data_IF_294500069510
#
_entry.id   IF_294500069510
#
_cell.length_a   1.000
_cell.length_b   1.000
_cell.length_c   1.000
_cell.angle_alpha   90.00
_cell.angle_beta   90.00
_cell.angle_gamma   90.00
#
_symmetry.space_group_name_H-M   'P 1'
#
loop_
_entity.id
_entity.type
_entity.pdbx_description
1 polymer ?
#
# COMPACT_ATOMS: atom_id res chain seq x y z
N UNK A 1 -14.99 0.92 28.25
CA UNK A 1 -14.99 0.22 27.12
C UNK A 1 -13.91 0.06 26.05
N UNK A 2 -14.04 -1.24 25.96
CA UNK A 2 -12.88 -1.95 25.28
C UNK A 2 -13.05 -1.63 23.51
N UNK A 3 -12.15 -1.41 23.12
CA UNK A 3 -12.02 -1.08 21.33
C UNK A 3 -12.03 -2.74 20.55
N UNK A 4 -12.30 -4.00 21.82
CA UNK A 4 -12.53 -5.45 21.41
C UNK A 4 -13.93 -5.38 20.03
N UNK A 5 -13.08 -5.58 18.51
CA UNK A 5 -13.47 -5.97 17.30
C UNK A 5 -13.98 -4.82 16.50
N UNK A 6 -13.24 -4.26 15.79
CA UNK A 6 -13.75 -4.31 14.22
C UNK A 6 -13.43 -5.80 13.30
N UNK A 7 -14.03 -6.19 13.54
CA UNK A 7 -13.50 -7.55 12.79
C UNK A 7 -13.67 -6.93 11.39
N UNK A 8 -12.41 -8.37 10.75
CA UNK A 8 -12.02 -8.01 9.22
C UNK A 8 -13.44 -9.07 8.95
N UNK A 9 -13.59 -7.57 7.38
CA UNK A 9 -14.71 -8.39 6.61
C UNK A 9 -14.36 -8.92 5.01
N UNK A 10 -13.59 -9.79 4.87
CA UNK A 10 -13.10 -10.07 3.90
C UNK A 10 -14.47 -9.92 2.54
N UNK A 11 -13.60 -9.07 1.70
CA UNK A 11 -14.37 -9.36 -0.08
C UNK A 11 -12.73 -9.92 -1.09
N UNK A 12 -13.42 -10.14 -2.14
CA UNK A 12 -12.70 -10.73 -2.92
C UNK A 12 -12.28 -9.45 -3.86
N UNK A 13 -12.42 -8.24 -3.95
CA UNK A 13 -12.19 -7.05 -4.63
C UNK A 13 -12.94 -5.56 -3.89
N UNK A 14 -12.52 -4.94 -4.39
CA UNK A 14 -12.68 -3.09 -3.62
C UNK A 14 -14.14 -2.82 -4.25
N UNK A 15 -14.30 -3.40 -5.69
CA UNK A 15 -15.73 -2.68 -6.00
C UNK A 15 -16.52 -3.27 -5.22
N UNK A 16 -16.43 -4.94 -4.72
CA UNK A 16 -17.53 -4.98 -3.68
C UNK A 16 -17.86 -4.09 -2.01
N UNK A 17 -16.60 -3.74 -1.35
CA UNK A 17 -16.22 -3.14 -0.38
C UNK A 17 -16.83 -2.15 -0.18
N UNK A 18 -16.42 -1.21 -1.59
CA UNK A 18 -17.41 0.01 -1.83
C UNK A 18 -18.29 0.19 -1.80
N UNK A 19 -19.18 -0.56 -2.45
CA UNK A 19 -20.82 -0.84 -2.41
C UNK A 19 -21.65 -0.83 -1.13
N UNK A 20 -20.51 -2.39 -0.40
CA UNK A 20 -21.28 -2.31 1.07
C UNK A 20 -20.78 -0.95 2.03
N UNK A 21 -19.65 -0.11 1.47
CA UNK A 21 -19.75 0.50 2.63
C UNK A 21 -20.37 1.75 2.12
N UNK A 22 -20.92 1.91 1.18
CA UNK A 22 -21.80 3.19 0.46
C UNK A 22 -23.06 2.97 1.47
N UNK A 23 -23.61 1.83 1.04
CA UNK A 23 -24.74 1.11 1.70
C UNK A 23 -25.14 1.05 3.78
N UNK A 24 -23.81 1.08 3.96
CA UNK A 24 -23.44 0.99 5.92
C UNK A 24 -23.50 -0.43 6.25
N UNK A 25 -23.01 -1.25 5.39
CA UNK A 25 -23.17 -2.75 5.59
C UNK A 25 -21.71 -2.95 6.36
N UNK A 26 -20.59 -2.25 6.01
CA UNK A 26 -19.14 -1.90 6.67
C UNK A 26 -19.02 -0.28 6.79
N UNK A 27 -18.68 -0.23 8.18
CA UNK A 27 -18.79 0.95 8.62
C UNK A 27 -16.94 1.91 7.97
N UNK A 28 -16.12 0.68 7.35
CA UNK A 28 -14.25 1.21 7.45
C UNK A 28 -14.12 0.16 6.42
N UNK A 29 -13.48 1.01 5.81
CA UNK A 29 -12.33 0.30 4.41
C UNK A 29 -11.30 0.90 4.14
N UNK A 30 -9.76 -0.15 4.76
CA UNK A 30 -9.20 0.40 4.07
C UNK A 30 -8.58 -0.15 2.55
N UNK A 31 -7.99 0.67 1.82
CA UNK A 31 -8.36 0.68 0.17
C UNK A 31 -6.99 1.89 -0.20
N UNK A 32 -6.93 1.20 -1.95
CA UNK A 32 -6.07 2.45 -2.38
C UNK A 32 -6.90 3.58 -2.65
N UNK A 33 -5.76 4.42 -2.75
CA UNK A 33 -5.77 5.87 -3.56
C UNK A 33 -7.03 5.80 -4.75
N UNK A 34 -6.48 5.17 -5.80
CA UNK A 34 -7.03 5.05 -7.15
C UNK A 34 -8.94 4.81 -7.01
N UNK A 35 -8.85 3.45 -5.94
CA UNK A 35 -9.75 3.08 -5.95
C UNK A 35 -10.88 3.68 -5.25
N UNK A 36 -10.60 4.38 -4.39
CA UNK A 36 -11.10 4.82 -3.23
C UNK A 36 -11.58 6.86 -3.58
N UNK A 37 -10.52 7.21 -3.91
CA UNK A 37 -10.87 8.56 -4.44
C UNK A 37 -12.08 9.46 -5.47
N UNK A 38 -12.63 8.21 -6.39
CA UNK A 38 -13.39 8.82 -7.13
C UNK A 38 -15.07 9.02 -6.59
N UNK A 39 -14.77 8.25 -5.62
CA UNK A 39 -16.32 7.99 -4.59
C UNK A 39 -16.40 8.88 -3.63
N UNK A 40 -14.67 9.14 -3.18
CA UNK A 40 -14.79 10.30 -1.89
C UNK A 40 -15.24 11.74 -2.92
N UNK A 41 -14.18 11.91 -3.79
CA UNK A 41 -14.84 13.20 -5.38
C UNK A 41 -16.34 13.40 -5.58
N UNK A 42 -16.75 12.18 -5.68
CA UNK A 42 -18.08 12.32 -5.73
C UNK A 42 -18.99 12.43 -4.66
N UNK A 43 -18.80 12.68 -3.01
CA UNK A 43 -19.29 12.88 -1.51
C UNK A 43 -20.00 11.39 -1.40
N UNK A 44 -19.62 10.51 -2.19
CA UNK A 44 -20.44 9.16 -1.81
C UNK A 44 -19.74 8.31 -0.47
N UNK A 45 -18.04 8.73 -0.54
CA UNK A 45 -17.67 8.50 0.60
C UNK A 45 -17.08 9.58 1.55
N UNK A 46 -16.16 9.22 2.41
CA UNK A 46 -15.57 10.16 3.20
C UNK A 46 -13.89 9.41 3.19
N UNK A 47 -12.86 9.98 3.22
CA UNK A 47 -11.31 9.78 3.52
C UNK A 47 -11.62 10.37 4.77
N UNK A 48 -10.16 9.82 5.74
CA UNK A 48 -10.37 10.12 7.34
C UNK A 48 -8.57 10.09 7.08
N UNK A 49 -7.64 9.08 6.59
CA UNK A 49 -6.22 9.43 6.28
C UNK A 49 -5.61 8.30 5.49
N UNK A 50 -4.46 8.96 4.93
CA UNK A 50 -3.58 7.91 4.60
C UNK A 50 -2.73 6.71 4.95
N UNK A 51 -2.43 6.00 4.98
CA UNK A 51 -1.43 4.97 5.94
C UNK A 51 -0.51 5.12 5.47
N UNK A 52 0.35 5.54 4.65
CA UNK A 52 2.01 6.22 4.79
C UNK A 52 2.43 6.91 5.67
N UNK A 53 3.38 6.97 5.80
CA UNK A 53 4.65 7.64 6.69
C UNK A 53 3.93 9.04 6.53
N UNK A 54 4.11 9.78 5.92
CA UNK A 54 3.74 11.27 4.74
C UNK A 54 2.91 11.16 4.48
N UNK A 55 1.89 12.42 4.17
CA UNK A 55 1.36 12.65 3.09
C UNK A 55 1.01 12.41 1.96
N UNK A 56 0.83 11.60 0.98
CA UNK A 56 0.99 11.80 -0.46
C UNK A 56 0.74 12.39 -1.36
N UNK A 57 1.07 12.60 -2.08
CA UNK A 57 1.08 13.87 -3.30
C UNK A 57 -0.30 13.65 -3.69
N UNK A 58 -0.76 12.25 -4.05
CA UNK A 58 -1.81 11.85 -4.87
C UNK A 58 -3.24 12.38 -3.89
N UNK A 59 -2.99 13.17 -2.70
CA UNK A 59 -3.97 13.35 -1.57
C UNK A 59 -3.51 13.95 -0.59
N UNK A 60 -3.14 15.41 -1.04
CA UNK A 60 -2.16 15.95 0.07
C UNK A 60 -2.69 16.89 1.16
N UNK A 61 -4.36 16.71 0.59
CA UNK A 61 -5.41 17.22 1.73
C UNK A 61 -5.53 15.90 3.12
N UNK A 62 -5.38 14.84 2.93
CA UNK A 62 -5.62 13.94 4.31
C UNK A 62 -4.19 14.02 5.06
N UNK A 63 -4.75 13.85 6.52
CA UNK A 63 -3.58 13.52 7.59
C UNK A 63 -2.95 12.02 7.26
N UNK A 64 -1.78 11.62 8.04
CA UNK A 64 -1.49 10.55 8.15
C UNK A 64 -2.47 9.59 8.88
N UNK A 65 -1.80 8.90 9.19
CA UNK A 65 -2.88 7.74 10.61
C UNK A 65 -1.69 7.96 11.64
N UNK A 66 -0.45 8.81 11.15
CA UNK A 66 0.47 9.07 12.48
C UNK A 66 0.19 10.13 12.77
N UNK A 67 -0.07 11.36 12.09
CA UNK A 67 -0.70 12.30 12.25
C UNK A 67 -2.19 12.72 13.14
N UNK A 68 -2.95 11.30 12.81
CA UNK A 68 -4.09 11.78 13.09
C UNK A 68 -4.21 10.53 14.42
N UNK A 69 -3.76 10.45 15.69
CA UNK A 69 -3.31 10.01 16.96
C UNK A 69 -2.41 8.48 16.63
N UNK A 70 -1.89 8.07 15.86
CA UNK A 70 -1.46 6.55 15.91
C UNK A 70 0.15 6.53 15.31
N UNK A 71 0.92 7.09 16.24
CA UNK A 71 2.23 7.27 16.19
C UNK A 71 3.09 6.58 15.80
N UNK A 72 3.71 6.54 15.21
CA UNK A 72 4.78 5.27 14.30
C UNK A 72 3.91 4.35 13.14
N UNK A 73 2.59 4.30 13.04
CA UNK A 73 1.91 4.01 12.20
C UNK A 73 2.18 4.05 11.17
N UNK A 74 2.95 3.03 10.48
CA UNK A 74 2.75 2.66 8.63
C UNK A 74 2.30 1.58 8.01
N UNK A 75 1.54 1.68 7.21
CA UNK A 75 0.99 0.15 6.25
C UNK A 75 0.64 0.60 4.73
N UNK A 76 2.07 0.92 3.73
CA UNK A 76 1.89 0.79 2.51
C UNK A 76 2.18 -0.40 1.92
N UNK A 77 1.26 -0.37 0.18
CA UNK A 77 1.79 -1.62 -0.30
C UNK A 77 2.80 -1.00 -1.17
N UNK A 78 3.90 -1.65 -1.63
CA UNK A 78 4.98 -1.47 -2.52
C UNK A 78 5.00 -2.72 -2.96
N UNK A 79 5.52 -2.58 -4.68
CA UNK A 79 5.32 -3.14 -6.13
C UNK A 79 7.15 -3.37 -6.22
N UNK A 80 7.47 -4.50 -6.66
CA UNK A 80 9.02 -4.71 -7.45
C UNK A 80 8.87 -5.51 -7.90
N UNK A 81 10.18 -5.96 -8.83
CA UNK A 81 10.91 -7.09 -9.53
C UNK A 81 11.45 -7.91 -9.15
N UNK A 82 11.35 -8.96 -9.27
CA UNK A 82 12.42 -10.45 -8.70
C UNK A 82 12.58 -10.83 -9.97
N UNK A 83 13.97 -11.68 -9.53
CA UNK A 83 14.72 -12.48 -10.21
C UNK A 83 14.34 -13.83 -10.27
N UNK A 84 14.99 -15.01 -10.78
CA UNK A 84 15.00 -16.50 -10.45
C UNK A 84 15.94 -16.40 -8.86
N UNK A 85 15.88 -17.71 -8.29
CA UNK A 85 16.99 -17.69 -7.23
C UNK A 85 18.28 -18.07 -7.75
N UNK A 86 19.41 -17.70 -7.40
CA UNK A 86 20.30 -17.63 -7.91
C UNK A 86 20.81 -17.47 -10.09
N UNK A 87 19.98 -16.26 -9.90
CA UNK A 87 19.99 -15.56 -11.44
C UNK A 87 21.97 -14.56 -11.22
N UNK A 88 22.21 -14.71 -12.32
CA UNK A 88 23.61 -14.15 -12.05
C UNK A 88 23.49 -12.66 -11.62
N UNK A 89 24.44 -12.26 -10.76
CA UNK A 89 24.32 -10.58 -10.24
C UNK A 89 24.66 -9.32 -11.26
N UNK A 90 24.95 -9.73 -12.51
CA UNK A 90 24.79 -9.22 -13.81
C UNK A 90 23.66 -9.07 -14.37
N UNK A 91 22.89 -10.23 -14.30
CA UNK A 91 21.27 -9.79 -14.51
C UNK A 91 20.31 -9.17 -14.00
N UNK A 92 21.04 -9.57 -12.50
CA UNK A 92 20.09 -8.54 -11.45
C UNK A 92 20.32 -7.15 -11.80
N UNK A 93 21.87 -6.71 -12.15
CA UNK A 93 21.84 -5.21 -11.99
C UNK A 93 21.30 -4.66 -13.23
N UNK A 94 21.69 -5.42 -14.65
CA UNK A 94 20.59 -4.61 -15.70
C UNK A 94 19.30 -4.68 -15.73
N UNK A 95 18.52 -5.62 -15.15
CA UNK A 95 16.97 -5.20 -14.89
C UNK A 95 17.30 -4.51 -13.91
N UNK A 96 17.84 -4.37 -12.88
CA UNK A 96 17.92 -3.00 -11.93
C UNK A 96 17.92 -1.50 -12.64
N UNK A 97 18.71 -1.29 -13.51
CA UNK A 97 19.18 -0.12 -14.26
C UNK A 97 18.08 -0.18 -15.12
N UNK A 98 17.82 -0.80 -15.92
CA UNK A 98 16.00 -0.83 -16.56
C UNK A 98 15.06 -0.03 -16.50
N UNK A 99 14.85 -0.71 -14.65
CA UNK A 99 13.89 -0.35 -13.79
C UNK A 99 13.91 1.22 -13.63
N UNK A 100 15.22 1.31 -12.63
CA UNK A 100 15.28 2.72 -12.30
C UNK A 100 15.72 3.83 -13.01
N UNK A 101 15.76 3.49 -14.51
CA UNK A 101 15.55 4.37 -15.90
C UNK A 101 14.60 4.78 -16.08
N UNK A 102 13.45 3.38 -16.21
CA UNK A 102 11.93 3.18 -16.33
C UNK A 102 11.10 4.41 -15.33
N UNK A 103 11.41 4.13 -14.21
CA UNK A 103 10.99 4.88 -13.19
C UNK A 103 11.43 6.43 -13.00
N UNK A 104 12.49 6.97 -13.68
CA UNK A 104 12.26 7.90 -14.11
C UNK A 104 11.34 8.70 -15.39
N UNK A 105 11.02 7.94 -16.15
CA UNK A 105 10.43 8.37 -16.98
C UNK A 105 9.34 9.09 -16.83
N UNK A 106 8.74 10.38 -17.93
CA UNK A 106 7.52 11.22 -17.58
C UNK A 106 6.19 10.78 -17.68
N UNK A 107 6.36 9.59 -18.81
CA UNK A 107 4.72 9.03 -19.03
C UNK A 107 4.82 7.66 -18.06
N UNK A 108 6.18 7.04 -17.60
CA UNK A 108 5.79 5.91 -17.00
C UNK A 108 5.18 6.92 -15.61
N UNK A 109 5.59 7.74 -15.01
CA UNK A 109 5.55 8.24 -13.73
C UNK A 109 4.05 9.39 -14.03
N UNK A 110 3.31 9.36 -15.35
CA UNK A 110 2.37 9.78 -15.20
C UNK A 110 1.10 8.94 -15.35
N UNK A 111 1.65 7.55 -15.67
CA UNK A 111 0.71 6.40 -15.68
C UNK A 111 0.52 5.53 -14.08
N UNK A 112 1.76 5.98 -13.32
CA UNK A 112 1.57 5.37 -11.85
C UNK A 112 0.49 6.21 -11.58
N UNK A 113 0.90 7.67 -11.42
CA UNK A 113 0.13 8.66 -10.84
C UNK A 113 -1.83 7.91 -11.17
N UNK A 114 -1.81 8.07 -12.18
CA UNK A 114 -3.32 7.75 -12.79
C UNK A 114 -3.29 6.61 -11.66
N UNK A 115 -2.48 5.38 -11.63
CA UNK A 115 -3.02 4.02 -10.70
C UNK A 115 -2.61 4.42 -9.23
N UNK A 116 -2.69 5.48 -8.64
CA UNK A 116 -1.80 6.24 -7.54
C UNK A 116 -0.63 5.48 -7.08
N UNK A 117 0.02 5.25 -7.65
CA UNK A 117 1.18 4.46 -7.43
C UNK A 117 2.91 5.25 -7.45
N UNK A 118 2.88 6.08 -6.28
CA UNK A 118 4.49 6.87 -6.22
C UNK A 118 5.48 6.19 -6.93
N UNK A 119 6.15 6.49 -7.76
CA UNK A 119 7.23 5.88 -8.30
C UNK A 119 8.52 5.54 -7.14
N UNK A 120 8.55 4.15 -7.09
CA UNK A 120 10.06 3.60 -6.69
C UNK A 120 10.85 4.74 -6.24
N UNK A 121 11.88 4.91 -5.02
CA UNK A 121 12.82 5.75 -4.94
C UNK A 121 13.71 5.40 -5.17
N UNK A 122 14.89 6.19 -5.49
CA UNK A 122 16.05 5.18 -6.05
C UNK A 122 16.51 4.71 -4.88
N UNK A 123 16.67 3.77 -5.13
CA UNK A 123 17.33 2.34 -4.61
C UNK A 123 18.33 1.54 -5.62
N UNK A 124 19.46 0.15 -4.50
CA UNK A 124 19.92 -0.74 -5.16
C UNK A 124 19.35 -1.85 -5.11
N UNK A 125 19.45 -3.03 -5.94
CA UNK A 125 18.90 -4.40 -5.66
C UNK A 125 19.20 -4.57 -4.28
N UNK A 126 20.35 -4.34 -3.84
CA UNK A 126 20.74 -4.75 -2.44
C UNK A 126 19.79 -4.27 -1.18
N UNK A 127 19.43 -2.77 -1.40
CA UNK A 127 18.37 -2.30 -0.93
C UNK A 127 16.81 -2.09 -0.73
N UNK A 128 16.63 -2.66 -2.07
CA UNK A 128 15.08 -3.61 -1.93
C UNK A 128 15.25 -4.78 -0.98
N UNK A 129 16.27 -5.49 -1.63
CA UNK A 129 16.17 -6.72 -1.18
C UNK A 129 16.28 -6.62 0.79
N UNK A 130 17.19 -5.58 1.32
CA UNK A 130 17.27 -5.39 2.37
C UNK A 130 15.61 -5.42 3.24
N UNK A 131 14.98 -4.12 2.34
CA UNK A 131 13.35 -3.75 2.39
C UNK A 131 12.60 -4.46 2.75
N UNK A 132 12.59 -6.09 1.23
CA UNK A 132 11.89 -7.00 1.91
C UNK A 132 12.09 -8.22 2.82
N UNK A 133 13.30 -7.94 3.52
CA UNK A 133 13.78 -8.79 4.25
C UNK A 133 13.20 -8.33 5.66
N UNK A 134 13.10 -7.01 6.10
CA UNK A 134 12.22 -6.19 6.96
C UNK A 134 11.37 -6.49 6.92
N UNK A 135 10.39 -5.59 5.86
CA UNK A 135 8.85 -6.20 5.70
C UNK A 135 8.78 -7.51 6.16
N UNK A 136 8.98 -8.27 5.42
CA UNK A 136 8.60 -9.74 5.81
C UNK A 136 8.30 -10.23 7.55
N UNK A 137 9.36 -9.85 7.71
CA UNK A 137 10.02 -9.65 9.19
C UNK A 137 8.94 -9.60 10.11
N UNK A 138 9.00 -7.90 9.51
CA UNK A 138 7.42 -7.15 10.36
C UNK A 138 6.48 -7.84 10.53
N UNK A 139 5.85 -8.77 9.33
CA UNK A 139 4.55 -8.64 9.55
C UNK A 139 4.50 -10.17 10.01
N UNK A 140 5.36 -10.79 9.79
CA UNK A 140 5.51 -12.40 10.36
C UNK A 140 5.79 -12.62 12.11
N UNK A 141 6.04 -11.10 12.85
CA UNK A 141 5.68 -10.96 13.95
C UNK A 141 4.56 -10.52 14.32
N UNK A 142 3.77 -9.72 13.82
CA UNK A 142 1.94 -9.30 13.62
C UNK A 142 0.80 -10.20 13.24
N UNK A 143 1.42 -11.01 12.68
CA UNK A 143 0.49 -12.05 12.09
C UNK A 143 0.57 -13.09 13.56
N UNK A 144 1.82 -13.25 13.91
CA UNK A 144 1.90 -14.24 15.27
C UNK A 144 1.44 -13.70 16.29
N UNK A 145 1.87 -12.86 16.48
CA UNK A 145 1.20 -11.94 17.87
C UNK A 145 -0.31 -11.17 17.76
N UNK A 146 -1.23 -11.38 16.62
CA UNK A 146 -2.39 -11.40 16.52
C UNK A 146 -2.99 -12.47 15.97
N UNK A 147 -2.58 -13.84 16.36
CA UNK A 147 -3.08 -14.82 15.91
C UNK A 147 -3.68 -15.14 14.57
N UNK A 148 -3.54 -14.10 13.46
CA UNK A 148 -3.94 -13.78 11.82
C UNK A 148 -3.98 -15.32 11.33
N UNK A 149 -4.90 -16.17 10.76
CA UNK A 149 -5.38 -16.86 10.28
C UNK A 149 -5.81 -16.47 8.95
N UNK A 150 -5.51 -17.22 7.53
CA UNK A 150 -6.77 -17.10 6.57
C UNK A 150 -7.56 -17.78 7.02
N UNK A 151 -8.69 -16.86 6.81
CA UNK A 151 -9.85 -17.73 6.82
C UNK A 151 -10.24 -18.75 5.76
N UNK A 152 -10.28 -19.74 5.59
CA UNK A 152 -11.05 -20.77 4.47
C UNK A 152 -12.19 -20.76 4.16
#
# INVERSE_FOLDING_TARGET
MGFERFPHVPYKGTAQSIADLATGQVHVLFDSIPTGMPHVKSGRLRALAVTSQQRSALAPELPTLAESGLPGYSSVTWFGVYAPAGAPPALVERIHQAFAKAMQAPDVIASLAKLGVEPARPSTAAQFAAMVQADSARWAAVIRERKITLEQ
#
